data_IF_800310040152
#
_entry.id   IF_800310040152
#
_cell.length_a   1.000
_cell.length_b   1.000
_cell.length_c   1.000
_cell.angle_alpha   90.00
_cell.angle_beta   90.00
_cell.angle_gamma   90.00
#
_symmetry.space_group_name_H-M   'P 1'
#
loop_
_entity.id
_entity.type
_entity.pdbx_description
1 polymer ?
#
# COMPACT_ATOMS: atom_id res chain seq x y z
N UNK A 1 -26.99 -44.82 8.26
CA UNK A 1 -24.94 -44.79 7.95
C UNK A 1 -25.06 -44.62 6.71
N UNK A 2 -26.07 -44.25 5.91
CA UNK A 2 -25.45 -44.02 4.13
C UNK A 2 -25.91 -42.16 4.00
N UNK A 3 -26.44 -41.51 5.24
CA UNK A 3 -26.84 -40.31 5.01
C UNK A 3 -25.47 -39.41 5.28
N UNK A 4 -25.17 -40.34 6.69
CA UNK A 4 -23.92 -39.43 7.82
C UNK A 4 -22.19 -39.54 6.45
N UNK A 5 -22.43 -41.06 5.74
CA UNK A 5 -21.44 -40.92 4.54
C UNK A 5 -21.44 -39.87 3.45
N UNK A 6 -22.52 -39.85 2.78
CA UNK A 6 -22.46 -38.59 2.15
C UNK A 6 -22.33 -37.08 2.89
N UNK A 7 -22.61 -36.90 3.83
CA UNK A 7 -22.25 -35.59 4.87
C UNK A 7 -20.96 -35.48 4.35
N UNK A 8 -20.35 -36.68 5.40
CA UNK A 8 -18.69 -36.84 5.72
C UNK A 8 -17.97 -36.22 3.81
N UNK A 9 -18.48 -36.98 2.86
CA UNK A 9 -17.75 -36.86 1.67
C UNK A 9 -17.89 -35.68 1.22
N UNK A 10 -19.18 -34.55 1.71
CA UNK A 10 -19.18 -33.65 1.24
C UNK A 10 -18.51 -32.40 1.16
N UNK A 11 -18.08 -32.58 3.03
CA UNK A 11 -17.06 -31.91 4.20
C UNK A 11 -15.97 -32.01 3.72
N UNK A 12 -15.27 -33.11 3.38
CA UNK A 12 -13.81 -33.60 2.53
C UNK A 12 -13.70 -32.75 1.13
N UNK A 13 -14.82 -32.89 0.18
CA UNK A 13 -14.80 -32.47 -0.84
C UNK A 13 -14.27 -30.94 -0.60
N UNK A 14 -15.33 -30.03 0.46
CA UNK A 14 -14.58 -28.25 0.32
C UNK A 14 -13.48 -28.03 1.06
N UNK A 15 -13.11 -28.95 1.68
CA UNK A 15 -11.63 -28.36 2.36
C UNK A 15 -10.33 -28.90 1.28
N UNK A 16 -10.78 -29.56 -0.09
CA UNK A 16 -10.07 -29.88 -0.57
C UNK A 16 -9.72 -28.77 -2.16
N UNK A 17 -9.95 -27.56 -1.29
CA UNK A 17 -9.91 -26.65 -2.15
C UNK A 17 -8.95 -25.97 -2.22
N UNK A 18 -8.13 -26.36 -0.88
CA UNK A 18 -6.20 -25.81 -0.30
C UNK A 18 -6.14 -24.13 0.22
N UNK A 19 -7.77 -23.43 0.72
CA UNK A 19 -7.66 -22.28 0.60
C UNK A 19 -6.84 -22.57 2.43
N UNK A 20 -5.96 -22.17 2.81
CA UNK A 20 -5.31 -21.54 3.68
C UNK A 20 -5.99 -20.34 4.47
N UNK A 21 -6.01 -20.21 6.00
CA UNK A 21 -6.63 -19.04 6.30
C UNK A 21 -4.81 -18.23 6.72
N UNK A 22 -5.05 -16.88 5.88
CA UNK A 22 -4.01 -16.40 5.74
C UNK A 22 -3.73 -15.75 7.59
N UNK A 23 -2.53 -17.48 7.51
CA UNK A 23 -2.49 -16.75 9.52
C UNK A 23 -2.03 -15.45 9.67
N UNK A 24 -2.23 -14.87 11.12
CA UNK A 24 -1.63 -13.62 11.37
C UNK A 24 -0.38 -12.83 11.21
N UNK A 25 0.31 -13.61 10.55
CA UNK A 25 1.48 -13.11 9.80
C UNK A 25 1.08 -11.68 8.84
N UNK A 26 0.87 -10.94 10.08
CA UNK A 26 1.37 -9.50 9.97
C UNK A 26 2.79 -9.44 9.41
N UNK A 27 3.09 -8.55 8.59
CA UNK A 27 3.72 -8.27 7.64
C UNK A 27 5.27 -7.79 8.92
N UNK A 28 5.60 -9.07 8.84
CA UNK A 28 6.86 -9.06 9.34
C UNK A 28 8.33 -8.28 9.09
N UNK A 29 8.30 -7.20 9.58
CA UNK A 29 9.82 -6.64 8.33
C UNK A 29 11.00 -7.13 9.55
N UNK A 30 12.05 -6.80 8.70
CA UNK A 30 13.35 -7.22 9.12
C UNK A 30 14.32 -6.19 10.02
N UNK A 31 13.35 -5.42 10.35
CA UNK A 31 14.32 -4.31 11.41
C UNK A 31 13.78 -4.07 12.64
N UNK A 32 13.86 -3.88 13.59
CA UNK A 32 13.71 -3.90 15.21
C UNK A 32 12.70 -2.12 15.40
N UNK A 33 13.78 -1.73 14.49
CA UNK A 33 12.91 0.09 14.55
C UNK A 33 12.88 1.20 13.50
N UNK A 34 12.03 1.45 12.81
CA UNK A 34 12.00 2.50 12.09
C UNK A 34 11.61 4.22 12.09
N UNK A 35 12.41 4.76 11.24
CA UNK A 35 11.52 6.16 11.25
C UNK A 35 10.98 6.51 10.08
N UNK A 36 10.10 6.92 10.51
CA UNK A 36 9.40 7.68 8.52
C UNK A 36 9.25 8.48 8.29
N UNK A 37 10.61 9.10 7.46
CA UNK A 37 10.84 10.67 7.24
C UNK A 37 9.57 10.85 6.20
N UNK A 38 8.58 11.09 6.30
CA UNK A 38 7.43 11.98 5.65
C UNK A 38 7.07 13.14 6.29
N UNK A 39 6.29 13.98 5.52
CA UNK A 39 5.87 15.17 5.92
C UNK A 39 4.54 15.10 6.85
N UNK A 40 4.28 15.68 7.96
CA UNK A 40 3.62 14.93 9.60
C UNK A 40 1.95 15.19 9.02
N UNK A 41 1.68 15.52 8.18
CA UNK A 41 0.59 15.94 7.52
C UNK A 41 0.00 14.44 6.37
N UNK A 42 1.13 13.60 6.18
CA UNK A 42 1.33 12.73 5.05
C UNK A 42 -0.15 11.48 5.70
N UNK A 43 -1.30 11.48 4.38
CA UNK A 43 -2.00 10.54 4.68
C UNK A 43 -1.31 8.99 4.39
N UNK A 44 -0.36 9.12 3.35
CA UNK A 44 0.26 7.66 3.19
C UNK A 44 0.93 7.80 4.86
N UNK A 45 1.76 8.44 5.24
CA UNK A 45 2.55 8.13 6.53
C UNK A 45 1.55 7.76 7.74
N UNK A 46 0.46 8.39 7.95
CA UNK A 46 -0.34 7.97 8.54
C UNK A 46 -1.27 6.45 8.44
N UNK A 47 -1.12 6.01 7.63
CA UNK A 47 -1.63 4.65 7.14
C UNK A 47 -0.64 3.60 7.38
N UNK A 48 0.46 4.17 6.98
CA UNK A 48 2.09 3.43 7.06
C UNK A 48 2.44 3.00 8.52
N UNK A 49 2.42 4.01 9.15
CA UNK A 49 2.84 4.13 10.90
C UNK A 49 1.69 3.05 11.69
N UNK A 50 0.51 3.31 10.89
CA UNK A 50 -0.86 2.13 11.79
C UNK A 50 -0.61 0.86 11.45
N UNK A 51 0.03 0.64 10.06
CA UNK A 51 0.08 -0.91 9.73
C UNK A 51 1.64 -1.35 10.12
N UNK A 52 2.15 -0.32 10.03
CA UNK A 52 3.64 -1.17 10.76
C UNK A 52 3.56 -1.38 12.73
N UNK A 53 2.40 -0.44 13.20
CA UNK A 53 2.02 -0.56 14.62
C UNK A 53 1.48 -2.09 14.66
N UNK A 54 0.35 -2.29 14.09
CA UNK A 54 -0.28 -2.89 13.58
C UNK A 54 0.44 -4.82 13.66
N UNK A 55 1.83 -4.62 12.93
CA UNK A 55 2.15 -6.08 12.26
C UNK A 55 2.68 -6.60 14.17
N UNK A 56 3.45 -5.04 14.49
CA UNK A 56 3.92 -5.55 16.25
C UNK A 56 5.52 -6.04 16.26
N UNK A 57 5.92 -6.26 14.95
CA UNK A 57 7.32 -6.57 14.87
C UNK A 57 8.66 -5.40 14.71
N UNK A 58 7.94 -4.30 14.45
CA UNK A 58 8.50 -3.38 14.31
C UNK A 58 8.35 -2.10 14.97
N UNK A 59 8.80 -1.25 16.14
CA UNK A 59 8.90 0.04 16.50
C UNK A 59 9.00 1.37 15.77
N UNK A 60 7.63 1.91 15.92
CA UNK A 60 8.27 3.16 15.39
C UNK A 60 8.82 4.09 16.55
N UNK A 61 10.44 4.93 16.02
CA UNK A 61 10.68 6.31 16.59
C UNK A 61 10.39 7.30 16.14
N UNK A 62 10.52 8.13 17.14
CA UNK A 62 10.39 9.73 16.65
C UNK A 62 11.65 10.30 16.39
N UNK A 63 12.54 10.05 16.10
CA UNK A 63 14.10 10.52 15.48
C UNK A 63 14.70 9.65 14.87
N UNK A 64 15.52 10.05 13.79
CA UNK A 64 16.10 9.64 12.60
C UNK A 64 17.12 8.53 13.30
N UNK A 65 18.10 9.07 14.14
CA UNK A 65 18.99 8.76 15.29
C UNK A 65 18.85 7.30 16.06
N UNK A 66 17.54 6.97 16.67
CA UNK A 66 17.11 5.74 17.20
C UNK A 66 16.52 4.71 16.72
N UNK A 67 16.66 5.02 14.96
CA UNK A 67 16.10 4.01 14.34
C UNK A 67 17.54 3.12 13.22
N UNK A 68 16.54 1.47 13.10
CA UNK A 68 17.71 1.21 12.88
C UNK A 68 17.26 1.04 11.09
N UNK A 69 15.86 1.46 10.83
CA UNK A 69 16.13 1.76 9.55
C UNK A 69 14.65 3.09 8.81
N UNK A 70 15.34 3.80 7.80
CA UNK A 70 14.59 5.45 7.90
C UNK A 70 13.84 4.89 6.57
N UNK A 71 12.62 4.95 6.90
CA UNK A 71 11.73 5.23 4.80
C UNK A 71 12.08 6.69 4.70
N UNK A 72 12.37 6.75 3.59
CA UNK A 72 12.44 8.15 2.80
C UNK A 72 11.08 8.19 1.53
N UNK A 73 10.75 9.23 1.87
CA UNK A 73 9.58 9.81 0.64
C UNK A 73 11.03 10.53 -0.35
N UNK A 74 10.68 9.60 -1.81
CA UNK A 74 11.58 10.11 -2.65
C UNK A 74 10.47 10.83 -4.28
N UNK A 75 9.15 10.99 -4.04
CA UNK A 75 8.22 11.08 -4.88
C UNK A 75 6.84 11.28 -4.20
N UNK A 76 5.91 12.25 -4.11
CA UNK A 76 4.82 11.79 -3.70
C UNK A 76 4.19 12.77 -5.10
N UNK A 77 3.67 12.48 -6.28
CA UNK A 77 2.77 13.50 -7.21
C UNK A 77 1.24 12.46 -7.05
N UNK A 78 0.24 13.51 -7.36
CA UNK A 78 -1.34 13.46 -7.29
C UNK A 78 -1.62 13.68 -8.85
N UNK A 79 -1.81 12.98 -9.72
CA UNK A 79 -2.44 14.27 -11.22
C UNK A 79 -4.03 13.15 -11.26
N UNK A 80 -4.51 13.90 -11.98
CA UNK A 80 -6.03 14.48 -12.73
C UNK A 80 -5.94 14.59 -13.88
N UNK A 81 -6.66 13.66 -14.56
CA UNK A 81 -6.24 14.17 -16.20
C UNK A 81 -7.81 13.29 -16.56
N UNK A 82 -8.50 14.49 -18.01
CA UNK A 82 -9.65 13.57 -18.54
C UNK A 82 -9.26 12.10 -19.09
N UNK A 83 -9.89 11.31 -18.85
CA UNK A 83 -10.15 10.05 -19.60
C UNK A 83 -11.12 10.16 -20.86
N UNK A 84 -11.97 10.33 -20.63
CA UNK A 84 -13.13 10.54 -21.69
C UNK A 84 -13.73 11.39 -21.64
N UNK A 85 -14.39 11.59 -23.12
CA UNK A 85 -15.64 12.86 -23.80
C UNK A 85 -16.74 12.30 -24.36
N UNK A 86 -17.43 12.87 -24.18
CA UNK A 86 -18.58 12.33 -24.96
C UNK A 86 -18.61 12.78 -26.97
N UNK A 87 -19.50 12.71 -27.18
CA UNK A 87 -19.40 12.88 -28.94
C UNK A 87 -19.65 14.60 -29.01
N UNK A 88 -20.04 15.63 -27.99
CA UNK A 88 -20.30 16.72 -27.81
C UNK A 88 -19.30 17.52 -27.47
N UNK A 89 -17.73 16.96 -27.08
CA UNK A 89 -16.92 16.88 -25.95
C UNK A 89 -16.69 17.56 -24.87
N UNK A 90 -17.92 16.74 -24.15
CA UNK A 90 -18.33 17.05 -22.45
C UNK A 90 -17.49 15.76 -21.90
N UNK A 91 -16.76 16.44 -20.82
CA UNK A 91 -16.00 14.96 -19.87
C UNK A 91 -17.09 13.61 -19.37
N UNK A 92 -16.43 12.80 -19.75
CA UNK A 92 -17.21 12.26 -18.49
C UNK A 92 -16.41 11.17 -18.07
N UNK A 93 -15.22 11.16 -17.75
CA UNK A 93 -14.43 10.48 -16.92
C UNK A 93 -13.80 11.23 -16.76
N UNK A 94 -12.71 11.05 -15.09
CA UNK A 94 -11.26 11.45 -15.40
C UNK A 94 -10.85 10.23 -14.72
N UNK A 95 -9.14 10.13 -14.83
CA UNK A 95 -8.20 9.53 -14.57
C UNK A 95 -7.64 10.18 -12.93
N UNK A 96 -7.52 9.53 -12.02
CA UNK A 96 -6.80 9.93 -11.22
C UNK A 96 -5.61 9.19 -11.18
N UNK A 97 -4.25 9.88 -10.60
CA UNK A 97 -2.95 8.75 -11.13
C UNK A 97 -1.92 9.45 -9.39
N UNK A 98 -2.07 8.08 -8.84
CA UNK A 98 -0.76 8.97 -7.80
C UNK A 98 0.50 8.05 -7.74
N UNK A 99 1.58 8.77 -8.17
CA UNK A 99 2.97 8.38 -7.98
C UNK A 99 3.47 8.23 -6.69
N UNK A 100 4.30 7.59 -5.99
CA UNK A 100 4.54 7.29 -4.87
C UNK A 100 5.71 6.44 -5.33
N UNK A 101 7.50 7.07 -4.84
CA UNK A 101 8.35 6.63 -4.87
C UNK A 101 9.18 6.55 -3.53
N UNK A 102 9.57 5.72 -3.00
CA UNK A 102 10.27 5.84 -1.75
C UNK A 102 11.94 4.95 -1.41
N UNK A 103 12.56 5.01 -0.77
CA UNK A 103 13.75 4.23 -0.55
C UNK A 103 13.63 3.68 0.86
N UNK A 104 14.18 2.75 2.06
CA UNK A 104 14.40 2.74 2.85
C UNK A 104 16.21 3.05 3.18
N UNK A 105 16.68 3.55 4.46
CA UNK A 105 18.39 3.30 4.08
C UNK A 105 18.54 3.04 5.33
N UNK A 106 19.95 2.61 5.64
CA UNK A 106 20.32 2.53 8.04
C UNK A 106 20.84 4.03 7.78
N UNK A 107 20.64 4.54 9.32
CA UNK A 107 22.11 6.02 9.69
C UNK A 107 22.97 5.98 8.70
N UNK A 108 23.66 5.10 8.67
CA UNK A 108 24.92 5.44 7.86
C UNK A 108 24.83 5.81 6.47
N UNK A 109 23.38 5.57 5.83
CA UNK A 109 22.66 5.97 4.54
C UNK A 109 23.24 4.66 3.67
N UNK A 110 23.37 3.37 4.52
CA UNK A 110 23.30 2.31 3.53
C UNK A 110 22.15 2.41 2.74
N UNK A 111 21.89 1.72 2.12
CA UNK A 111 20.47 1.46 1.24
C UNK A 111 20.12 -0.07 1.53
N UNK A 112 19.07 -0.35 2.10
CA UNK A 112 18.29 -1.34 2.67
C UNK A 112 17.36 -1.91 1.67
N UNK A 113 16.60 -0.83 1.36
CA UNK A 113 15.40 -1.08 -0.02
C UNK A 113 15.81 -0.16 -0.98
N UNK A 114 16.34 -0.30 -2.27
CA UNK A 114 16.35 0.56 -3.36
C UNK A 114 15.39 1.77 -3.23
N UNK A 115 15.32 2.28 -4.52
CA UNK A 115 14.45 3.59 -4.83
C UNK A 115 13.22 2.22 -5.56
N UNK A 116 12.44 2.29 -5.12
CA UNK A 116 10.87 1.70 -5.50
C UNK A 116 9.56 2.89 -5.76
N UNK A 117 8.94 2.37 -6.63
CA UNK A 117 8.41 3.33 -7.23
C UNK A 117 6.86 2.17 -7.11
N UNK A 118 5.98 2.86 -6.63
CA UNK A 118 4.04 2.41 -6.82
C UNK A 118 3.63 3.33 -7.36
N UNK A 119 3.06 3.03 -9.18
CA UNK A 119 2.29 3.94 -9.29
C UNK A 119 0.65 3.35 -9.11
N UNK A 120 -0.93 3.97 -9.07
CA UNK A 120 -1.92 3.70 -8.88
C UNK A 120 -2.81 4.60 -9.62
N UNK A 121 -4.01 4.20 -10.43
CA UNK A 121 -4.80 4.54 -11.13
C UNK A 121 -5.96 4.51 -10.77
N UNK A 122 -6.94 5.42 -10.57
CA UNK A 122 -8.42 5.17 -10.46
C UNK A 122 -9.25 6.05 -11.47
N UNK A 123 -10.14 5.61 -11.56
CA UNK A 123 -11.27 6.23 -12.98
C UNK A 123 -12.72 7.13 -11.95
N UNK A 124 -12.86 8.33 -11.99
CA UNK A 124 -14.01 9.16 -11.35
C UNK A 124 -14.45 9.20 -12.83
N UNK A 125 -16.03 8.85 -12.47
CA UNK A 125 -16.98 9.08 -13.44
C UNK A 125 -17.84 11.06 -13.11
N UNK A 126 -17.86 11.70 -14.28
CA UNK A 126 -18.21 12.81 -13.82
C UNK A 126 -19.65 13.43 -14.73
N UNK A 127 -20.11 14.00 -13.90
CA UNK A 127 -21.54 14.68 -14.13
C UNK A 127 -21.70 15.76 -13.39
N UNK A 128 -21.83 16.97 -14.52
CA UNK A 128 -21.94 18.23 -14.10
C UNK A 128 -23.10 18.84 -13.54
N UNK A 129 -23.82 18.21 -13.34
CA UNK A 129 -24.97 18.36 -12.89
C UNK A 129 -24.71 18.00 -10.88
N UNK A 130 -24.06 16.98 -10.62
CA UNK A 130 -23.96 16.74 -9.71
C UNK A 130 -22.08 16.91 -9.04
N UNK A 131 -21.62 18.24 -9.18
CA UNK A 131 -20.13 18.41 -8.85
C UNK A 131 -20.26 18.28 -7.56
N UNK A 132 -20.59 19.00 -6.77
CA UNK A 132 -20.43 19.13 -5.66
C UNK A 132 -20.00 17.15 -4.62
N UNK A 133 -20.74 16.35 -5.29
CA UNK A 133 -21.01 14.68 -5.19
C UNK A 133 -19.60 14.13 -5.61
N UNK A 134 -19.42 14.51 -6.75
CA UNK A 134 -17.93 13.96 -7.67
C UNK A 134 -16.84 14.96 -6.63
N UNK A 135 -16.91 15.88 -6.37
CA UNK A 135 -15.64 16.21 -5.36
C UNK A 135 -15.60 15.43 -4.14
N UNK A 136 -17.06 14.67 -3.69
CA UNK A 136 -16.62 14.60 -2.52
C UNK A 136 -16.56 13.03 -2.49
N UNK A 137 -16.69 12.11 -4.15
CA UNK A 137 -16.12 10.80 -4.19
C UNK A 137 -15.22 10.92 -4.64
N UNK A 138 -14.30 11.94 -5.07
CA UNK A 138 -12.99 12.33 -5.62
C UNK A 138 -12.15 12.03 -4.35
N UNK A 139 -12.18 12.99 -3.16
CA UNK A 139 -11.87 12.89 -1.89
C UNK A 139 -11.84 11.58 -1.30
N UNK A 140 -12.36 10.67 -1.42
CA UNK A 140 -12.80 9.62 -0.77
C UNK A 140 -11.69 8.90 -1.67
N UNK A 141 -11.62 8.65 -3.20
CA UNK A 141 -10.85 7.94 -3.58
C UNK A 141 -9.25 8.11 -3.66
N UNK A 142 -9.07 9.21 -3.19
CA UNK A 142 -7.74 10.11 -3.11
C UNK A 142 -7.03 9.30 -1.97
N UNK A 143 -8.08 8.84 -0.77
CA UNK A 143 -7.96 8.38 0.77
C UNK A 143 -7.67 6.89 0.58
N UNK A 144 -8.29 6.44 -0.47
CA UNK A 144 -8.38 4.94 -0.34
C UNK A 144 -7.24 4.90 -1.28
N UNK A 145 -6.52 5.38 -2.29
CA UNK A 145 -5.78 5.08 -2.99
C UNK A 145 -4.15 5.63 -2.27
N UNK A 146 -4.44 6.39 -0.95
CA UNK A 146 -3.39 6.23 -0.41
C UNK A 146 -3.39 5.21 1.12
N UNK A 147 -4.27 4.50 1.26
CA UNK A 147 -3.90 3.25 1.86
C UNK A 147 -3.82 1.89 1.20
N UNK A 148 -4.22 2.06 0.50
CA UNK A 148 -3.62 0.89 -1.11
C UNK A 148 -2.22 1.46 -1.36
N UNK A 149 -1.65 2.53 -1.36
CA UNK A 149 -0.49 2.64 -1.40
C UNK A 149 0.32 2.04 -0.32
N UNK A 150 0.13 2.88 0.85
CA UNK A 150 0.89 2.36 2.50
C UNK A 150 0.62 0.66 2.12
N UNK A 151 -0.68 0.38 2.03
CA UNK A 151 -0.70 -1.22 2.26
C UNK A 151 0.17 -2.04 1.28
N UNK A 152 0.68 -1.36 -0.16
CA UNK A 152 1.25 -1.87 -1.28
C UNK A 152 2.94 -1.80 -0.70
N UNK A 153 2.92 -0.61 -0.09
CA UNK A 153 4.58 0.02 0.88
C UNK A 153 4.89 -1.37 1.62
N UNK A 154 4.06 -1.72 2.38
CA UNK A 154 4.25 -2.60 3.63
C UNK A 154 4.76 -3.94 3.24
N UNK A 155 3.61 -4.20 1.90
CA UNK A 155 3.82 -5.63 1.38
C UNK A 155 5.55 -5.98 0.85
N UNK A 156 5.84 -5.03 0.00
CA UNK A 156 7.08 -4.72 -0.32
C UNK A 156 8.21 -4.54 0.86
N UNK A 157 8.10 -3.96 1.71
CA UNK A 157 9.21 -4.03 2.96
C UNK A 157 8.88 -4.97 3.36
N UNK A 158 7.83 -6.15 4.24
CA UNK A 158 8.53 -7.16 4.40
C UNK A 158 8.98 -8.39 3.45
N UNK A 159 9.02 -8.17 2.53
CA UNK A 159 9.44 -8.99 0.98
C UNK A 159 10.91 -8.68 0.96
N UNK A 160 11.19 -7.38 1.05
CA UNK A 160 12.86 -6.60 1.15
C UNK A 160 13.60 -7.61 2.39
N UNK A 161 14.56 -8.43 2.01
CA UNK A 161 15.40 -8.97 2.54
C UNK A 161 16.56 -7.67 3.00
N UNK A 162 17.18 -7.51 4.13
CA UNK A 162 18.10 -6.33 4.54
C UNK A 162 19.51 -6.90 2.98
N UNK A 163 19.67 -6.02 2.35
CA UNK A 163 21.17 -6.42 1.50
C UNK A 163 21.30 -7.18 0.58
N UNK A 164 20.21 -7.47 -0.33
CA UNK A 164 20.51 -7.83 -1.28
C UNK A 164 20.74 -7.31 -2.38
N UNK A 165 21.53 -6.46 -2.24
CA UNK A 165 22.38 -4.76 -3.15
C UNK A 165 23.33 -5.89 -3.56
N UNK A 166 23.31 -6.33 -4.77
CA UNK A 166 24.57 -6.78 -5.60
C UNK A 166 25.83 -6.69 -5.41
N UNK A 167 26.68 -8.13 -4.96
CA UNK A 167 28.19 -8.06 -4.82
C UNK A 167 28.65 -7.17 -5.98
N UNK A 168 29.53 -6.68 -5.51
CA UNK A 168 30.00 -5.86 -7.14
C UNK A 168 31.23 -7.07 -7.38
N UNK A 169 31.25 -7.35 -8.12
CA UNK A 169 32.45 -8.22 -9.56
C UNK A 169 33.07 -6.76 -10.42
#
# INVERSE_FOLDING_TARGET
MKRLFLAFLAAVLVAACGFQLRGSTSATLPYKSMYIALPENSEIGLWLGRYIKASGSTQLVANARDAEAIFQQLLDQRNKSILSLNAKGAVREYRLEAKFAYRVIDPKGKVLVPPSEIVLTRDLTFDASAVLAKDQEEAVLWRDMSNDLASQILRQLAIAKPGSGVEDD
#
